data_IF_672488761191
#
_entry.id   IF_672488761191
#
_cell.length_a   1.000
_cell.length_b   1.000
_cell.length_c   1.000
_cell.angle_alpha   90.00
_cell.angle_beta   90.00
_cell.angle_gamma   90.00
#
_symmetry.space_group_name_H-M   'P 1'
#
loop_
_entity.id
_entity.type
_entity.pdbx_description
1 polymer ?
#
# COMPACT_ATOMS: atom_id res chain seq x y z
N UNK A 1 -5.37 22.70 -14.23
CA UNK A 1 -5.33 20.97 -14.46
C UNK A 1 -4.00 21.04 -14.01
N UNK A 2 -4.49 19.37 -13.35
CA UNK A 2 -2.88 18.97 -12.48
C UNK A 2 -2.97 17.70 -14.26
N UNK A 3 -2.34 18.44 -14.99
CA UNK A 3 -1.78 17.45 -16.34
C UNK A 3 -0.38 16.35 -16.50
N UNK A 4 0.32 17.21 -15.52
CA UNK A 4 1.59 15.97 -14.75
C UNK A 4 1.49 15.63 -12.96
N UNK A 5 1.58 14.23 -13.87
CA UNK A 5 2.09 13.22 -12.40
C UNK A 5 3.38 14.30 -12.19
N UNK A 6 3.84 14.34 -10.93
CA UNK A 6 5.28 14.33 -9.79
C UNK A 6 5.97 13.23 -11.07
N UNK A 7 7.42 13.47 -10.87
CA UNK A 7 8.13 12.80 -11.51
C UNK A 7 8.37 11.40 -10.22
N UNK A 8 8.57 10.39 -10.56
CA UNK A 8 8.68 9.28 -9.55
C UNK A 8 9.32 9.98 -9.06
N UNK A 9 9.34 9.06 -7.59
CA UNK A 9 10.63 9.30 -6.25
C UNK A 9 11.22 8.10 -6.11
N UNK A 10 11.96 8.01 -7.40
CA UNK A 10 12.76 6.53 -7.35
C UNK A 10 12.57 5.80 -8.73
N UNK A 11 12.74 4.82 -9.25
CA UNK A 11 13.06 4.09 -10.39
C UNK A 11 11.44 3.28 -10.04
N UNK A 12 11.19 3.11 -11.64
CA UNK A 12 10.28 2.32 -11.94
C UNK A 12 10.02 0.90 -12.23
N UNK A 13 9.23 0.26 -11.47
CA UNK A 13 9.78 -0.91 -11.53
C UNK A 13 8.27 -1.60 -11.95
N UNK A 14 8.00 -2.79 -13.55
CA UNK A 14 6.58 -3.12 -14.04
C UNK A 14 6.55 -4.79 -13.26
N UNK A 15 7.72 -4.78 -12.41
CA UNK A 15 7.72 -6.46 -11.84
C UNK A 15 8.51 -6.23 -10.31
N UNK A 16 7.48 -7.18 -10.04
CA UNK A 16 7.77 -7.12 -8.22
C UNK A 16 8.62 -7.73 -7.84
N UNK A 17 9.22 -8.87 -8.35
CA UNK A 17 10.27 -10.16 -8.31
C UNK A 17 12.14 -9.34 -8.30
N UNK A 18 11.85 -8.41 -9.84
CA UNK A 18 12.72 -7.37 -9.75
C UNK A 18 13.17 -6.15 -8.60
N UNK A 19 11.72 -5.80 -8.32
CA UNK A 19 11.66 -4.73 -7.12
C UNK A 19 12.10 -5.28 -6.11
N UNK A 20 11.67 -6.42 -5.74
CA UNK A 20 11.79 -6.63 -4.34
C UNK A 20 13.72 -7.40 -4.38
N UNK A 21 14.05 -7.86 -5.40
CA UNK A 21 15.89 -8.10 -5.61
C UNK A 21 16.44 -6.88 -5.44
N UNK A 22 16.68 -5.59 -5.23
CA UNK A 22 16.48 -4.41 -5.04
C UNK A 22 16.67 -3.91 -3.80
N UNK A 23 15.35 -4.56 -2.46
CA UNK A 23 14.63 -4.01 -1.31
C UNK A 23 15.90 -4.25 -0.41
N UNK A 24 16.87 -3.60 0.18
CA UNK A 24 17.85 -3.91 1.83
C UNK A 24 16.77 -2.93 2.25
N UNK A 25 16.10 -3.84 3.61
CA UNK A 25 15.51 -3.20 4.60
C UNK A 25 14.12 -3.67 4.35
N UNK A 26 13.52 -2.69 5.56
CA UNK A 26 11.43 -2.71 5.53
C UNK A 26 10.98 -2.36 4.53
N UNK A 27 10.01 -3.28 4.07
CA UNK A 27 9.79 -2.87 2.84
C UNK A 27 7.90 -2.65 3.11
N UNK A 28 7.44 -1.07 2.73
CA UNK A 28 6.24 -0.36 3.35
C UNK A 28 5.59 -0.50 2.15
N UNK A 29 4.14 -0.81 1.90
CA UNK A 29 3.35 -0.86 0.82
C UNK A 29 2.44 0.13 1.00
N UNK A 30 2.32 1.37 0.30
CA UNK A 30 1.15 2.56 0.40
C UNK A 30 0.36 2.54 -1.25
N UNK A 31 -0.98 2.06 -0.85
CA UNK A 31 -2.21 2.04 -1.80
C UNK A 31 -2.51 0.18 -2.21
N UNK A 32 -3.61 0.18 -2.59
CA UNK A 32 -4.16 -1.48 -2.75
C UNK A 32 -3.77 -1.91 -3.76
N UNK A 33 -3.68 -1.73 -4.65
CA UNK A 33 -2.91 -1.95 -5.91
C UNK A 33 -1.91 -2.91 -5.69
N UNK A 34 -0.52 -2.02 -5.25
CA UNK A 34 0.93 -1.93 -4.62
C UNK A 34 0.59 -3.61 -4.02
N UNK A 35 -0.08 -2.82 -2.47
CA UNK A 35 -0.53 -4.21 -1.51
C UNK A 35 -0.52 -5.24 -2.43
N UNK A 36 -1.57 -5.84 -3.14
CA UNK A 36 -2.34 -6.63 -3.70
C UNK A 36 -1.25 -7.53 -4.89
N UNK A 37 -0.44 -6.64 -5.38
CA UNK A 37 0.82 -7.24 -6.05
C UNK A 37 1.78 -7.92 -5.45
N UNK A 38 2.25 -7.36 -4.06
CA UNK A 38 3.17 -8.14 -3.05
C UNK A 38 2.42 -9.43 -2.42
N UNK A 39 1.45 -9.25 -1.99
CA UNK A 39 0.80 -10.84 -2.10
C UNK A 39 0.83 -11.78 -3.10
N UNK A 40 -0.01 -11.34 -4.37
CA UNK A 40 1.00 -12.04 -5.71
C UNK A 40 1.91 -12.83 -5.49
N UNK A 41 2.77 -11.98 -5.48
CA UNK A 41 4.14 -12.44 -5.38
C UNK A 41 4.57 -13.42 -4.11
N UNK A 42 3.21 -13.61 -3.18
CA UNK A 42 3.66 -14.29 -1.78
C UNK A 42 4.57 -13.84 -1.28
N UNK A 43 4.69 -12.42 -1.08
CA UNK A 43 5.69 -11.69 -0.33
C UNK A 43 4.77 -10.43 0.49
N UNK A 44 4.85 -10.77 1.94
CA UNK A 44 4.30 -9.72 3.06
C UNK A 44 5.01 -9.09 3.15
N UNK A 45 4.32 -7.37 3.19
CA UNK A 45 5.02 -6.28 3.36
C UNK A 45 5.17 -6.03 5.21
N UNK A 46 6.38 -5.37 5.19
CA UNK A 46 6.48 -5.51 6.22
C UNK A 46 4.93 -4.33 7.40
N UNK A 47 5.02 -2.99 6.27
CA UNK A 47 3.68 -2.28 6.63
C UNK A 47 3.19 -2.04 5.53
N UNK A 48 2.19 -2.11 5.80
CA UNK A 48 0.69 -2.04 4.41
C UNK A 48 -0.11 -0.69 4.79
N UNK A 49 -0.45 0.16 4.19
CA UNK A 49 -0.99 1.28 4.04
C UNK A 49 -1.97 1.79 3.02
N UNK A 50 -3.58 1.13 3.21
CA UNK A 50 -4.53 0.78 2.34
C UNK A 50 -5.97 1.62 2.93
N UNK A 51 -6.88 2.08 1.48
CA UNK A 51 -7.54 3.19 1.58
C UNK A 51 -9.40 2.67 1.27
N UNK A 52 -9.23 1.38 0.76
CA UNK A 52 -10.21 0.32 -0.05
C UNK A 52 -10.41 0.63 -1.72
N UNK A 53 -9.96 2.40 -1.84
CA UNK A 53 -10.35 3.06 -3.28
C UNK A 53 -8.88 3.27 -4.29
N UNK A 54 -9.20 3.02 -5.52
CA UNK A 54 -7.98 3.47 -6.81
C UNK A 54 -8.78 3.82 -7.71
N UNK A 55 -8.08 5.36 -7.79
CA UNK A 55 -8.01 6.17 -8.20
C UNK A 55 -9.61 7.00 -7.74
N UNK A 56 -9.96 7.20 -6.76
CA UNK A 56 -11.24 7.12 -6.27
C UNK A 56 -12.42 6.92 -6.28
N UNK A 57 -12.53 5.60 -7.31
CA UNK A 57 -13.48 5.08 -7.44
C UNK A 57 -13.17 3.01 -6.39
N UNK A 58 -14.08 2.62 -5.77
CA UNK A 58 -14.06 1.31 -5.32
C UNK A 58 -12.85 0.37 -5.87
N UNK A 59 -12.02 -0.32 -5.41
CA UNK A 59 -10.92 -1.01 -5.71
C UNK A 59 -11.78 -2.49 -6.51
N UNK A 60 -11.08 -2.71 -7.42
CA UNK A 60 -11.69 -4.04 -7.94
C UNK A 60 -11.61 -5.24 -7.08
N UNK A 61 -12.74 -6.18 -7.15
CA UNK A 61 -12.93 -6.95 -5.87
C UNK A 61 -11.86 -8.06 -5.55
N UNK A 62 -10.79 -8.09 -6.98
CA UNK A 62 -9.87 -9.29 -6.39
C UNK A 62 -8.63 -8.51 -5.67
N UNK A 63 -8.66 -7.37 -6.15
CA UNK A 63 -7.55 -6.79 -5.17
C UNK A 63 -7.81 -6.34 -4.35
N UNK A 64 -9.45 -6.11 -4.13
CA UNK A 64 -9.55 -5.74 -2.52
C UNK A 64 -9.82 -7.25 -1.59
N UNK A 65 -9.78 -8.45 -2.28
CA UNK A 65 -10.07 -9.78 -1.75
C UNK A 65 -8.37 -10.10 -1.34
N UNK A 66 -7.30 -9.50 -2.35
CA UNK A 66 -6.43 -10.00 -1.77
C UNK A 66 -5.28 -9.00 -0.75
N UNK A 67 -6.13 -7.96 -0.68
CA UNK A 67 -5.66 -7.18 0.52
C UNK A 67 -6.31 -7.23 2.02
N UNK A 68 -7.12 -8.07 1.56
CA UNK A 68 -8.13 -9.12 2.98
C UNK A 68 -7.44 -9.92 3.09
N UNK A 69 -6.94 -10.93 2.57
CA UNK A 69 -5.99 -12.11 3.09
C UNK A 69 -5.04 -11.46 3.53
N UNK A 70 -4.04 -10.83 3.00
CA UNK A 70 -3.25 -10.26 4.05
C UNK A 70 -3.51 -9.74 5.11
N UNK A 71 -4.89 -8.55 5.30
CA UNK A 71 -5.52 -8.61 6.56
C UNK A 71 -5.65 -9.48 7.99
N UNK A 72 -6.15 -10.87 7.16
CA UNK A 72 -6.12 -12.35 7.83
C UNK A 72 -4.76 -12.39 8.47
N UNK A 73 -3.60 -12.14 8.00
CA UNK A 73 -2.59 -12.72 8.21
C UNK A 73 -1.55 -11.54 9.62
N UNK A 74 -2.01 -10.50 9.23
CA UNK A 74 -1.30 -9.49 9.87
C UNK A 74 -1.95 -8.93 10.99
N UNK A 75 -1.33 -7.91 11.55
CA UNK A 75 -2.26 -7.03 12.66
C UNK A 75 -3.28 -5.76 11.64
N UNK A 76 -4.19 -5.80 11.90
CA UNK A 76 -5.03 -5.01 11.16
C UNK A 76 -5.33 -3.61 12.02
N UNK A 77 -5.21 -2.42 11.57
CA UNK A 77 -5.39 -1.24 12.46
C UNK A 77 -6.00 -0.33 11.51
N UNK A 78 -7.64 0.35 12.00
CA UNK A 78 -8.29 1.09 11.11
C UNK A 78 -8.29 1.98 12.03
N UNK A 79 -7.60 3.42 11.02
CA UNK A 79 -7.70 5.02 11.60
C UNK A 79 -8.63 5.67 10.73
N UNK A 80 -9.23 6.65 11.14
CA UNK A 80 -9.72 7.92 10.30
C UNK A 80 -8.93 9.00 9.69
N UNK A 81 -8.67 9.22 8.18
CA UNK A 81 -7.66 9.90 7.71
C UNK A 81 -8.46 10.99 6.38
N UNK A 82 -8.85 11.89 7.13
CA UNK A 82 -9.39 12.69 6.10
C UNK A 82 -8.65 13.42 4.72
N UNK A 83 -9.08 13.34 3.53
CA UNK A 83 -8.20 13.62 2.29
C UNK A 83 -6.95 15.02 2.52
N UNK A 84 -6.07 15.21 2.07
CA UNK A 84 -5.06 16.02 2.33
C UNK A 84 -4.36 16.34 3.70
N UNK A 85 -4.57 15.08 4.51
CA UNK A 85 -4.34 15.40 6.03
C UNK A 85 -3.09 13.85 6.37
N UNK A 86 -2.96 14.30 7.33
CA UNK A 86 -2.11 13.15 7.84
C UNK A 86 -2.61 13.51 9.73
N UNK A 87 -3.95 12.07 10.08
CA UNK A 87 -4.43 12.63 11.11
C UNK A 87 -3.17 12.21 12.75
N UNK A 88 -2.98 12.48 13.79
CA UNK A 88 -2.05 11.75 14.90
C UNK A 88 -2.51 10.03 14.95
N UNK A 89 -3.42 9.83 14.58
CA UNK A 89 -4.42 8.65 15.09
C UNK A 89 -3.05 7.37 13.73
N UNK A 90 -3.15 8.12 12.09
CA UNK A 90 -2.39 7.47 11.48
C UNK A 90 -0.86 7.66 11.74
N UNK A 91 -0.68 8.89 11.67
CA UNK A 91 0.70 8.61 12.20
C UNK A 91 1.25 7.68 13.90
N UNK A 92 0.62 7.49 14.92
CA UNK A 92 0.55 6.68 16.12
C UNK A 92 0.78 5.23 15.66
N UNK A 93 -0.41 5.41 14.55
CA UNK A 93 -0.62 3.81 14.63
C UNK A 93 0.76 2.88 13.58
N UNK A 94 0.96 3.97 12.60
CA UNK A 94 2.34 3.75 11.63
C UNK A 94 3.46 3.93 12.97
N UNK A 95 3.96 4.82 14.06
CA UNK A 95 5.16 4.21 14.96
C UNK A 95 5.09 2.79 15.78
N UNK A 96 3.79 2.67 16.37
CA UNK A 96 3.69 1.34 16.95
C UNK A 96 3.14 -0.14 15.88
N UNK A 97 3.53 -0.07 14.60
CA UNK A 97 3.37 -0.96 13.51
C UNK A 97 4.86 -1.73 13.17
#
# INVERSE_FOLDING_TARGET
>A
MRGDLKEPMGPIFTDAERLLSDVDGPLIAVGDVVTYHFERAGVTPDVAVVDGMTKREEVEDRVAEGVARLGGELREVRVENPAATLTRELVRALKEA
#
